data_IF_289501557779
#
_entry.id   IF_289501557779
#
_cell.length_a   1.000
_cell.length_b   1.000
_cell.length_c   1.000
_cell.angle_alpha   90.00
_cell.angle_beta   90.00
_cell.angle_gamma   90.00
#
_symmetry.space_group_name_H-M   'P 1'
#
loop_
_entity.id
_entity.type
_entity.pdbx_description
1 polymer ?
#
# COMPACT_ATOMS: atom_id res chain seq x y z
N UNK A 1 -9.51 16.92 -6.95
CA UNK A 1 -8.26 17.23 -6.69
C UNK A 1 -9.08 17.22 -5.07
N UNK A 2 -8.03 16.48 -4.00
CA UNK A 2 -8.69 16.95 -2.87
C UNK A 2 -7.68 17.48 -1.86
N UNK A 3 -7.58 18.92 -1.60
CA UNK A 3 -6.68 19.52 -1.05
C UNK A 3 -7.26 19.48 0.90
N UNK A 4 -6.50 18.88 1.58
CA UNK A 4 -6.33 18.72 2.93
C UNK A 4 -5.98 19.38 4.20
N UNK A 5 -6.40 20.75 4.05
CA UNK A 5 -6.05 21.94 4.62
C UNK A 5 -5.10 22.54 4.58
N UNK A 6 -4.18 22.95 2.91
CA UNK A 6 -3.40 22.93 2.74
C UNK A 6 -3.05 24.24 3.50
N UNK A 7 -1.48 24.65 4.25
CA UNK A 7 -1.35 25.92 3.96
C UNK A 7 -0.77 26.89 3.13
N UNK A 8 -0.62 26.41 1.93
CA UNK A 8 -0.56 27.12 0.39
C UNK A 8 -1.82 27.16 -0.25
N UNK A 9 -1.94 28.36 -1.24
CA UNK A 9 -3.15 28.85 -2.23
C UNK A 9 -2.45 27.82 -3.66
N UNK A 10 -3.53 26.49 -3.42
CA UNK A 10 -2.96 25.82 -5.37
C UNK A 10 -3.62 26.69 -6.38
N UNK A 11 -4.65 27.78 -6.13
CA UNK A 11 -5.36 28.25 -7.20
C UNK A 11 -4.75 29.28 -8.09
N UNK A 12 -3.51 29.75 -7.77
CA UNK A 12 -2.43 30.07 -8.90
C UNK A 12 -2.48 28.99 -10.31
N UNK A 13 -1.69 27.87 -9.79
CA UNK A 13 -1.06 26.65 -10.27
C UNK A 13 -2.15 25.67 -10.78
N UNK A 14 -3.71 25.85 -10.15
CA UNK A 14 -4.93 25.55 -10.83
C UNK A 14 -5.46 25.78 -11.65
N UNK A 15 -5.34 27.53 -11.98
CA UNK A 15 -5.71 28.52 -13.02
C UNK A 15 -4.98 28.41 -13.86
N UNK A 16 -3.78 28.45 -14.12
CA UNK A 16 -2.75 27.55 -15.24
C UNK A 16 -3.56 26.39 -16.53
N UNK A 17 -4.03 25.54 -15.28
CA UNK A 17 -4.50 24.34 -15.87
C UNK A 17 -5.92 24.02 -16.41
N UNK A 18 -6.34 25.18 -15.99
CA UNK A 18 -8.24 25.31 -16.16
C UNK A 18 -8.96 25.10 -17.25
N UNK A 19 -7.75 25.24 -18.56
CA UNK A 19 -8.64 25.63 -20.05
C UNK A 19 -7.84 24.25 -20.25
N UNK A 20 -7.14 23.20 -19.71
CA UNK A 20 -6.55 22.11 -20.28
C UNK A 20 -6.94 20.87 -19.79
N UNK A 21 -6.99 20.82 -18.45
CA UNK A 21 -7.24 19.99 -17.98
C UNK A 21 -9.19 20.30 -17.14
N UNK A 22 -9.48 18.84 -17.34
CA UNK A 22 -11.13 18.81 -16.87
C UNK A 22 -10.82 18.13 -15.24
N UNK A 23 -10.75 19.02 -14.30
CA UNK A 23 -10.86 18.75 -12.86
C UNK A 23 -11.74 19.35 -11.83
N UNK A 24 -12.41 18.48 -11.28
CA UNK A 24 -12.77 19.42 -9.73
C UNK A 24 -12.03 19.57 -8.35
N UNK A 25 -11.96 20.68 -8.12
CA UNK A 25 -11.19 20.95 -6.75
C UNK A 25 -11.66 21.00 -5.49
N UNK A 26 -11.40 20.61 -4.68
CA UNK A 26 -12.05 20.58 -2.99
C UNK A 26 -11.27 20.50 -1.90
N UNK A 27 -11.61 21.76 -1.18
CA UNK A 27 -10.84 21.71 -0.13
C UNK A 27 -11.62 21.47 1.09
N UNK A 28 -11.01 20.59 1.78
CA UNK A 28 -11.42 20.31 3.34
C UNK A 28 -11.39 21.07 4.07
N UNK A 29 -12.04 21.16 5.35
CA UNK A 29 -12.21 22.42 6.34
C UNK A 29 -10.63 22.14 7.50
N UNK A 30 -10.55 20.95 7.73
CA UNK A 30 -9.68 20.43 8.58
C UNK A 30 -8.25 19.17 7.80
N UNK A 31 -7.55 19.61 8.29
CA UNK A 31 -6.16 18.17 8.29
C UNK A 31 -6.68 17.29 8.26
N UNK A 32 -7.10 16.17 7.49
CA UNK A 32 -6.90 14.81 8.35
C UNK A 32 -6.13 13.65 7.77
N UNK A 33 -5.33 13.99 6.93
CA UNK A 33 -4.02 13.31 6.66
C UNK A 33 -2.96 13.13 7.44
N UNK A 34 -2.73 14.44 8.41
CA UNK A 34 -1.62 14.67 9.67
C UNK A 34 -2.37 13.12 10.93
N UNK A 35 -3.33 13.39 10.78
CA UNK A 35 -4.19 12.02 11.76
C UNK A 35 -3.99 10.82 11.27
N UNK A 36 -5.07 10.43 10.06
CA UNK A 36 -4.79 9.30 9.31
C UNK A 36 -4.79 10.04 7.87
N UNK A 37 -3.96 9.22 6.94
CA UNK A 37 -3.44 9.08 5.52
C UNK A 37 -4.93 8.41 4.75
N UNK A 38 -4.96 7.24 5.30
CA UNK A 38 -6.60 6.77 4.65
C UNK A 38 -7.49 7.54 4.80
N UNK A 39 -8.24 8.04 6.05
CA UNK A 39 -9.18 9.03 5.93
C UNK A 39 -9.35 9.96 5.30
N UNK A 40 -8.37 10.56 4.53
CA UNK A 40 -8.22 11.54 3.71
C UNK A 40 -8.30 10.88 2.17
N UNK A 41 -7.57 9.43 1.93
CA UNK A 41 -7.84 8.91 0.65
C UNK A 41 -9.54 8.72 0.67
N UNK A 42 -9.99 8.06 2.06
CA UNK A 42 -11.61 7.74 1.80
C UNK A 42 -12.60 9.13 1.38
N UNK A 43 -12.05 10.05 2.26
CA UNK A 43 -13.29 11.21 1.74
C UNK A 43 -13.05 12.06 0.65
N UNK A 44 -11.83 11.82 -0.07
CA UNK A 44 -11.29 11.65 -1.39
C UNK A 44 -12.31 10.88 -2.25
N UNK A 45 -12.42 9.90 -2.12
CA UNK A 45 -13.00 8.65 -2.89
C UNK A 45 -14.61 9.21 -2.58
N UNK A 46 -14.87 9.87 -1.27
CA UNK A 46 -16.42 9.92 -1.50
C UNK A 46 -17.02 11.22 -2.13
N UNK A 47 -15.86 12.07 -3.04
CA UNK A 47 -16.39 13.16 -4.00
C UNK A 47 -15.99 12.00 -5.96
N UNK A 48 -16.19 10.97 -5.95
CA UNK A 48 -16.07 10.14 -6.82
C UNK A 48 -17.83 10.12 -7.16
N UNK A 49 -18.15 10.15 -8.65
CA UNK A 49 -19.70 9.88 -8.60
C UNK A 49 -19.97 8.49 -9.16
N UNK A 50 -19.31 8.51 -10.74
CA UNK A 50 -20.04 7.28 -11.19
C UNK A 50 -18.52 6.65 -12.33
N UNK A 51 -17.61 6.90 -11.80
CA UNK A 51 -16.50 6.29 -12.55
C UNK A 51 -16.05 5.08 -11.96
N UNK A 52 -15.65 4.17 -13.00
CA UNK A 52 -15.38 3.00 -13.17
C UNK A 52 -14.45 2.39 -12.75
N UNK A 53 -13.51 3.32 -12.27
CA UNK A 53 -11.99 2.99 -12.03
C UNK A 53 -11.59 4.42 -11.25
N UNK A 54 -10.61 4.14 -10.10
CA UNK A 54 -10.08 5.39 -9.82
C UNK A 54 -8.27 4.92 -9.35
N UNK A 55 -7.79 5.64 -9.43
CA UNK A 55 -6.34 5.62 -8.76
C UNK A 55 -6.40 7.22 -7.98
N UNK A 56 -5.59 6.72 -6.64
CA UNK A 56 -4.88 7.87 -5.94
C UNK A 56 -3.70 8.31 -5.93
N UNK A 57 -3.41 9.39 -6.69
CA UNK A 57 -2.10 10.20 -6.88
C UNK A 57 -1.36 10.94 -5.88
N UNK A 58 -0.46 10.55 -5.19
CA UNK A 58 0.13 11.70 -4.41
C UNK A 58 0.80 12.88 -5.13
N UNK A 59 0.34 14.20 -4.35
CA UNK A 59 0.75 15.80 -4.87
C UNK A 59 2.26 15.70 -5.29
N UNK A 60 3.11 14.94 -4.72
CA UNK A 60 4.27 14.40 -5.35
C UNK A 60 5.01 13.46 -6.09
N UNK A 61 3.95 12.58 -6.62
CA UNK A 61 4.17 11.33 -7.14
C UNK A 61 4.36 12.44 -8.65
N UNK A 62 4.51 11.59 -9.56
CA UNK A 62 4.45 11.77 -11.06
C UNK A 62 4.04 10.57 -11.99
N UNK A 63 3.09 10.87 -12.94
CA UNK A 63 2.66 9.74 -14.22
C UNK A 63 3.37 9.97 -15.26
N UNK A 64 3.58 8.95 -15.94
CA UNK A 64 4.25 8.94 -17.05
C UNK A 64 3.31 9.54 -18.35
N UNK A 65 3.60 10.30 -19.51
CA UNK A 65 3.10 10.78 -20.55
C UNK A 65 1.64 9.81 -21.03
N UNK A 66 1.97 8.30 -21.02
CA UNK A 66 1.30 7.17 -21.49
C UNK A 66 0.47 6.65 -20.48
N UNK A 67 0.66 6.93 -19.35
CA UNK A 67 -0.24 6.00 -18.05
C UNK A 67 -1.63 5.93 -18.41
N UNK A 68 -2.02 6.85 -18.76
CA UNK A 68 -4.12 7.00 -18.99
C UNK A 68 -4.14 6.03 -20.31
N UNK A 69 -3.09 6.17 -21.62
CA UNK A 69 -3.50 5.31 -23.01
C UNK A 69 -3.03 4.37 -22.70
N UNK A 70 -2.40 3.96 -22.09
CA UNK A 70 -1.93 2.12 -21.79
C UNK A 70 -2.74 1.02 -20.91
N UNK A 71 -3.17 2.59 -19.62
CA UNK A 71 -4.54 1.88 -18.96
C UNK A 71 -5.65 1.21 -20.19
N UNK A 72 -6.01 2.32 -20.60
CA UNK A 72 -7.44 2.03 -21.66
C UNK A 72 -6.95 0.90 -22.96
N UNK A 73 -5.69 0.77 -23.65
CA UNK A 73 -5.10 0.39 -24.16
C UNK A 73 -4.69 -1.63 -23.73
N UNK A 74 -4.54 -1.63 -22.31
CA UNK A 74 -4.85 -2.90 -21.73
C UNK A 74 -5.83 -3.47 -21.19
N UNK A 75 -7.21 -2.53 -21.37
CA UNK A 75 -8.89 -3.23 -20.75
C UNK A 75 -9.06 -3.58 -21.86
N UNK A 76 -8.71 -3.41 -23.35
CA UNK A 76 -9.86 -4.20 -24.50
C UNK A 76 -9.94 -5.57 -24.69
N UNK A 77 -9.01 -5.93 -24.01
CA UNK A 77 -9.38 -7.62 -24.13
C UNK A 77 -10.19 -8.21 -22.98
N UNK A 78 -11.12 -9.11 -23.31
CA UNK A 78 -12.09 -9.84 -22.56
C UNK A 78 -11.59 -10.79 -22.04
N UNK A 79 -10.87 -11.25 -21.95
CA UNK A 79 -9.45 -11.64 -20.73
C UNK A 79 -9.37 -11.11 -19.35
N UNK A 80 -9.82 -9.99 -19.34
CA UNK A 80 -9.64 -8.88 -18.42
C UNK A 80 -10.81 -8.55 -17.69
N UNK A 81 -11.86 -8.74 -17.98
CA UNK A 81 -13.03 -8.40 -17.24
C UNK A 81 -12.87 -9.21 -16.16
N UNK A 82 -12.18 -9.99 -15.11
CA UNK A 82 -12.08 -10.08 -13.88
C UNK A 82 -11.20 -9.45 -13.24
N UNK A 83 -10.07 -8.81 -13.77
CA UNK A 83 -9.35 -7.69 -13.36
C UNK A 83 -9.91 -6.54 -12.53
N UNK A 84 -9.54 -6.58 -11.05
CA UNK A 84 -9.95 -5.50 -10.31
C UNK A 84 -8.67 -4.32 -10.06
N UNK A 85 -7.72 -4.80 -10.11
CA UNK A 85 -6.39 -4.05 -10.13
C UNK A 85 -5.49 -3.80 -10.83
N UNK A 86 -5.15 -2.76 -11.47
CA UNK A 86 -3.98 -3.01 -12.41
C UNK A 86 -3.01 -2.10 -11.47
N UNK A 87 -1.70 -2.36 -12.42
CA UNK A 87 -0.30 -2.24 -12.03
C UNK A 87 0.05 -1.19 -12.55
N UNK A 88 1.37 -0.16 -12.79
CA UNK A 88 2.02 -0.01 -13.81
C UNK A 88 3.42 -0.31 -13.27
N UNK A 89 4.79 0.24 -14.18
CA UNK A 89 5.94 -0.03 -13.90
C UNK A 89 5.85 1.39 -12.84
N UNK A 90 7.23 1.33 -11.67
CA UNK A 90 7.75 3.08 -11.01
C UNK A 90 8.68 2.30 -10.93
N UNK A 91 9.22 4.23 -10.80
CA UNK A 91 10.88 4.26 -10.42
C UNK A 91 11.00 4.99 -9.63
N UNK A 92 12.02 5.54 -8.60
CA UNK A 92 12.28 6.58 -7.54
C UNK A 92 12.50 7.77 -7.94
N UNK A 93 12.01 9.04 -7.68
CA UNK A 93 12.60 10.26 -8.25
C UNK A 93 13.35 11.32 -6.88
N UNK A 94 13.87 11.60 -6.71
CA UNK A 94 14.36 12.56 -5.40
C UNK A 94 13.64 14.21 -5.64
N UNK A 95 13.69 15.26 -4.51
CA UNK A 95 13.23 16.21 -4.45
C UNK A 95 13.65 17.44 -5.49
N UNK A 96 14.31 16.69 -6.69
CA UNK A 96 14.66 17.76 -8.09
C UNK A 96 14.38 16.82 -9.21
N UNK A 97 13.62 15.79 -9.16
CA UNK A 97 12.91 14.91 -10.12
C UNK A 97 14.14 14.37 -10.87
N UNK A 98 15.49 14.07 -10.33
CA UNK A 98 16.56 13.31 -10.48
C UNK A 98 15.97 11.76 -10.31
N UNK A 99 15.99 10.47 -11.39
CA UNK A 99 15.80 9.09 -11.23
C UNK A 99 16.86 8.81 -10.15
N UNK A 100 16.63 8.24 -9.37
CA UNK A 100 17.57 7.41 -8.06
C UNK A 100 17.48 6.29 -8.21
N UNK A 101 16.24 5.59 -8.94
CA UNK A 101 16.71 3.89 -9.04
C UNK A 101 16.22 3.64 -10.57
N UNK A 102 16.24 2.23 -10.67
CA UNK A 102 15.82 1.62 -12.15
C UNK A 102 14.60 1.43 -12.16
N UNK A 103 13.67 0.91 -12.99
CA UNK A 103 12.54 0.61 -13.42
C UNK A 103 11.75 -0.39 -12.52
N UNK A 104 10.88 -0.45 -12.13
CA UNK A 104 10.79 -1.55 -11.15
C UNK A 104 9.37 -1.74 -11.92
N UNK A 105 9.55 -3.15 -12.84
CA UNK A 105 8.68 -4.12 -14.02
C UNK A 105 8.03 -5.10 -13.17
N UNK A 106 6.51 -5.59 -13.22
CA UNK A 106 6.42 -6.69 -12.96
C UNK A 106 6.18 -7.38 -13.60
N UNK A 107 5.36 -9.23 -13.64
CA UNK A 107 5.04 -9.87 -14.08
C UNK A 107 3.67 -9.61 -15.10
N UNK A 108 3.06 -9.18 -15.88
CA UNK A 108 2.14 -8.95 -16.51
C UNK A 108 0.81 -9.66 -15.77
N UNK A 109 0.98 -10.80 -15.47
CA UNK A 109 -0.50 -11.38 -14.85
C UNK A 109 0.14 -11.86 -13.69
N UNK A 110 -0.15 -11.94 -12.13
CA UNK A 110 0.13 -12.26 -11.38
C UNK A 110 -0.65 -12.44 -10.46
N UNK A 111 -0.63 -13.20 -9.34
CA UNK A 111 -1.51 -12.99 -8.18
C UNK A 111 -1.04 -12.53 -7.18
N UNK A 112 -1.97 -11.77 -6.19
CA UNK A 112 -1.62 -10.64 -5.56
C UNK A 112 -1.26 -11.25 -4.58
N UNK A 113 -1.25 -12.64 -3.80
CA UNK A 113 -0.72 -13.04 -2.60
C UNK A 113 0.95 -13.13 -3.16
N UNK A 114 1.06 -13.85 -4.38
CA UNK A 114 2.89 -14.01 -4.75
C UNK A 114 3.57 -12.39 -4.87
N UNK A 115 2.80 -11.77 -5.28
CA UNK A 115 3.17 -9.94 -5.31
C UNK A 115 3.72 -10.15 -3.51
N UNK A 116 3.50 -10.14 -2.54
CA UNK A 116 3.48 -9.77 -1.38
C UNK A 116 4.81 -10.69 -0.81
N UNK A 117 5.40 -11.41 -1.60
CA UNK A 117 6.55 -12.20 -1.14
C UNK A 117 7.96 -11.96 -2.17
N UNK A 118 7.70 -11.70 -3.52
CA UNK A 118 8.21 -10.86 -4.01
C UNK A 118 9.60 -9.57 -3.50
N UNK A 119 10.46 -9.55 -3.35
CA UNK A 119 11.42 -8.10 -3.42
C UNK A 119 11.30 -7.02 -4.10
N UNK A 120 10.16 -6.67 -3.67
CA UNK A 120 9.48 -5.15 -4.83
C UNK A 120 9.19 -4.47 -4.09
N UNK A 121 9.33 -3.21 -4.77
CA UNK A 121 8.18 -2.20 -3.65
C UNK A 121 6.79 -2.05 -3.99
N UNK A 122 6.19 -0.84 -3.38
CA UNK A 122 5.12 -0.80 -3.41
C UNK A 122 4.94 0.58 -3.26
N UNK A 123 4.04 1.14 -3.95
CA UNK A 123 3.37 3.18 -3.36
C UNK A 123 1.86 2.79 -4.02
N UNK A 124 0.95 3.49 -3.76
CA UNK A 124 -0.68 3.62 -4.08
C UNK A 124 -0.45 4.30 -5.29
N UNK A 125 0.14 4.70 -5.46
CA UNK A 125 0.28 5.74 -6.52
C UNK A 125 0.96 5.00 -7.93
N UNK A 126 1.08 3.82 -7.98
CA UNK A 126 1.39 2.98 -8.88
C UNK A 126 -0.09 1.76 -9.37
N UNK A 127 -0.86 2.07 -8.67
CA UNK A 127 -2.43 1.23 -8.83
C UNK A 127 -3.69 1.89 -9.16
N UNK A 128 -4.20 1.26 -9.96
CA UNK A 128 -5.42 1.46 -10.67
C UNK A 128 -7.02 0.49 -10.59
N UNK A 129 -7.65 0.39 -9.21
CA UNK A 129 -8.46 0.08 -8.90
C UNK A 129 -10.06 0.04 -9.11
N UNK A 130 -10.57 -1.12 -9.50
CA UNK A 130 -11.89 -0.89 -9.48
C UNK A 130 -13.09 0.08 -8.86
N UNK A 131 -13.37 0.67 -8.89
CA UNK A 131 -14.38 1.61 -7.84
C UNK A 131 -15.22 0.88 -6.97
N UNK A 132 -15.89 -0.26 -7.59
CA UNK A 132 -17.00 -1.02 -6.52
C UNK A 132 -16.09 -1.67 -5.77
N UNK A 133 -15.18 -1.98 -6.36
CA UNK A 133 -14.16 -2.94 -4.63
C UNK A 133 -13.56 -2.05 -3.96
N UNK A 134 -13.42 -0.78 -4.25
CA UNK A 134 -13.23 0.28 -2.79
C UNK A 134 -13.91 0.66 -2.68
N UNK A 135 -15.30 0.77 -3.05
CA UNK A 135 -16.34 1.41 -1.65
C UNK A 135 -16.59 0.25 -1.37
N UNK A 136 -16.86 -0.94 -1.51
CA UNK A 136 -17.39 -2.35 -0.66
C UNK A 136 -16.59 -2.69 0.73
N UNK A 137 -15.32 -2.47 -0.09
CA UNK A 137 -14.22 -3.74 0.94
C UNK A 137 -13.30 -2.39 1.50
N UNK A 138 -13.39 -0.90 1.27
CA UNK A 138 -12.24 0.29 1.99
C UNK A 138 -11.31 -0.09 2.44
N UNK A 139 -10.23 1.26 2.19
CA UNK A 139 -8.48 0.93 2.98
C UNK A 139 -8.92 0.27 4.37
N UNK A 140 -8.12 -0.24 4.67
CA UNK A 140 -7.96 -0.25 5.87
C UNK A 140 -6.40 0.36 6.71
N UNK A 141 -7.14 1.59 7.55
CA UNK A 141 -6.45 2.22 8.43
C UNK A 141 -5.51 2.00 9.53
N UNK A 142 -3.64 1.46 8.67
CA UNK A 142 -2.47 1.37 9.45
C UNK A 142 -1.91 2.26 9.86
N UNK A 143 -1.30 2.73 10.85
CA UNK A 143 -0.53 3.40 11.21
C UNK A 143 0.35 3.90 10.12
N UNK A 144 0.32 5.56 9.96
CA UNK A 144 1.06 5.96 8.89
C UNK A 144 0.15 6.06 7.25
N UNK A 145 -0.78 4.89 7.27
CA UNK A 145 -1.43 4.39 5.64
C UNK A 145 -0.33 3.20 5.41
N UNK A 146 0.94 2.69 6.17
CA UNK A 146 2.12 2.19 6.08
C UNK A 146 1.66 0.66 5.95
N UNK A 147 1.65 -0.09 4.38
CA UNK A 147 0.84 -0.93 4.20
C UNK A 147 -0.49 -1.15 3.79
N UNK A 148 -1.65 0.04 3.73
CA UNK A 148 -2.89 -0.02 3.50
C UNK A 148 -2.63 0.11 1.97
N UNK A 149 -1.76 0.46 2.04
CA UNK A 149 -1.63 -0.19 -0.10
C UNK A 149 -1.56 -1.36 -0.62
N UNK A 150 -0.47 -2.08 -0.02
CA UNK A 150 -0.44 -3.50 -0.15
C UNK A 150 -1.55 -4.35 0.39
N UNK A 151 -2.39 -4.02 1.15
CA UNK A 151 -3.49 -4.22 1.85
C UNK A 151 -4.61 -4.13 0.64
N UNK A 152 -5.14 -2.95 -0.03
CA UNK A 152 -5.73 -2.77 -0.93
C UNK A 152 -5.49 -3.42 -2.14
N UNK A 153 -4.25 -3.96 -2.69
CA UNK A 153 -4.01 -4.53 -3.44
C UNK A 153 -4.50 -5.97 -3.26
N UNK A 154 -4.13 -6.63 -2.29
CA UNK A 154 -4.54 -8.12 -1.99
C UNK A 154 -6.38 -7.95 -1.87
N UNK A 155 -6.94 -7.03 -1.02
CA UNK A 155 -8.55 -7.47 -0.84
C UNK A 155 -9.40 -6.93 -2.20
N UNK A 156 -8.73 -5.56 -2.92
CA UNK A 156 -9.50 -5.02 -3.62
C UNK A 156 -8.87 -5.98 -4.99
N UNK A 157 -8.17 -6.40 -5.43
CA UNK A 157 -7.95 -8.15 -6.08
C UNK A 157 -9.30 -9.00 -5.79
N UNK A 158 -9.33 -9.25 -4.49
CA UNK A 158 -10.21 -10.50 -3.88
C UNK A 158 -8.99 -11.39 -3.65
N UNK A 159 -7.77 -11.13 -3.41
CA UNK A 159 -6.49 -12.59 -3.45
C UNK A 159 -6.23 -13.04 -4.40
N UNK A 160 -7.06 -12.30 -5.96
CA UNK A 160 -6.60 -12.58 -7.35
C UNK A 160 -6.03 -12.18 -8.36
N UNK A 161 -6.03 -12.05 -9.47
CA UNK A 161 -4.68 -11.84 -10.34
C UNK A 161 -4.97 -10.04 -10.26
N UNK A 162 -3.59 -9.49 -10.26
CA UNK A 162 -3.64 -8.35 -10.66
C UNK A 162 -2.59 -8.29 -12.20
N UNK A 163 -3.20 -7.14 -12.92
CA UNK A 163 -2.46 -6.98 -14.53
C UNK A 163 -1.36 -5.86 -13.58
N UNK A 164 -0.73 -6.08 -14.81
CA UNK A 164 1.03 -5.28 -14.95
C UNK A 164 1.01 -4.54 -16.31
N UNK A 165 1.13 -2.92 -16.39
CA UNK A 165 1.27 -2.47 -17.47
C UNK A 165 2.76 -1.86 -17.24
N UNK A 166 3.61 -2.34 -17.93
CA UNK A 166 5.42 -1.70 -17.67
C UNK A 166 5.31 -1.37 -18.63
N UNK A 167 4.72 -0.69 -19.50
CA UNK A 167 5.11 -0.20 -20.88
C UNK A 167 5.11 1.70 -20.30
N UNK A 168 4.50 1.53 -19.40
CA UNK A 168 3.94 3.30 -18.71
C UNK A 168 4.22 2.93 -17.18
N UNK A 169 5.09 4.11 -16.79
CA UNK A 169 6.18 4.26 -15.44
C UNK A 169 5.45 5.55 -14.85
N UNK A 170 5.25 4.92 -13.50
CA UNK A 170 4.81 5.99 -12.64
C UNK A 170 5.79 6.43 -11.98
N UNK A 171 6.44 7.83 -11.47
CA UNK A 171 7.41 8.16 -10.54
C UNK A 171 7.30 8.44 -9.40
N UNK A 172 7.74 8.21 -8.47
CA UNK A 172 7.59 7.95 -6.87
C UNK A 172 8.67 8.49 -6.11
N UNK A 173 8.23 10.17 -5.51
CA UNK A 173 9.11 10.73 -5.07
C UNK A 173 9.72 10.31 -3.81
N UNK A 174 10.58 10.46 -3.45
CA UNK A 174 11.37 9.83 -1.83
C UNK A 174 11.90 11.30 -1.46
N UNK A 175 11.42 12.07 -0.39
CA UNK A 175 12.23 12.61 0.07
C UNK A 175 11.72 12.94 2.07
N UNK A 176 12.98 13.36 2.26
CA UNK A 176 12.99 13.50 4.00
C UNK A 176 11.43 13.71 4.97
N UNK A 177 11.06 14.46 3.84
CA UNK A 177 9.68 14.93 4.16
C UNK A 177 8.62 13.82 4.00
N UNK A 178 8.76 13.40 3.33
CA UNK A 178 8.10 11.87 3.07
C UNK A 178 7.90 10.92 4.03
N UNK A 179 6.77 10.09 3.99
CA UNK A 179 6.35 8.89 4.73
C UNK A 179 7.82 7.63 4.77
N UNK A 180 8.10 7.72 3.22
CA UNK A 180 8.97 6.80 2.79
C UNK A 180 10.34 7.46 2.91
N UNK A 181 10.83 8.19 3.11
CA UNK A 181 11.97 8.53 3.28
C UNK A 181 12.34 8.97 4.89
N UNK A 182 11.16 9.31 5.73
CA UNK A 182 11.25 9.48 6.67
C UNK A 182 11.96 8.39 7.75
N UNK A 183 12.87 8.93 8.89
CA UNK A 183 13.66 7.91 9.65
C UNK A 183 12.86 7.92 11.19
N UNK A 184 12.01 9.11 11.22
CA UNK A 184 11.28 9.73 12.53
C UNK A 184 10.22 8.52 12.80
N UNK A 185 9.91 7.86 11.74
CA UNK A 185 8.66 7.13 11.49
C UNK A 185 8.81 5.66 11.74
N UNK A 186 10.10 5.13 12.01
CA UNK A 186 10.67 3.67 12.14
C UNK A 186 9.32 2.86 13.18
N UNK A 187 9.38 3.45 14.61
CA UNK A 187 8.19 2.69 15.33
C UNK A 187 6.64 2.18 15.00
N UNK A 188 6.13 3.58 14.13
CA UNK A 188 4.69 3.38 13.52
C UNK A 188 4.62 2.56 12.36
N UNK A 189 5.80 2.62 11.67
CA UNK A 189 6.44 1.69 10.22
C UNK A 189 6.03 -0.01 11.28
N UNK A 190 7.03 0.12 12.29
CA UNK A 190 6.68 -1.44 12.73
C UNK A 190 5.83 -2.04 13.24
N UNK A 191 4.92 -0.96 13.88
CA UNK A 191 3.35 -0.91 14.39
C UNK A 191 2.43 -1.60 13.40
N UNK A 192 2.60 -0.52 11.80
CA UNK A 192 1.97 -1.38 10.76
C UNK A 192 2.45 -2.66 10.40
N UNK A 193 3.24 -3.10 10.47
CA UNK A 193 3.82 -4.15 9.71
C UNK A 193 3.20 -5.38 10.71
N UNK A 194 3.26 -5.16 12.16
CA UNK A 194 2.79 -6.01 12.77
C UNK A 194 1.47 -6.19 12.54
N UNK A 195 0.24 -5.05 12.97
CA UNK A 195 -0.87 -5.06 12.33
C UNK A 195 -1.54 -5.79 10.94
N UNK A 196 -0.85 -5.16 10.16
CA UNK A 196 -0.63 -6.08 8.93
C UNK A 196 -0.48 -7.41 8.80
N UNK A 197 0.68 -8.25 8.91
CA UNK A 197 0.82 -9.74 9.31
C UNK A 197 0.25 -10.18 9.96
N UNK A 198 -0.51 -9.77 11.10
CA UNK A 198 -1.13 -10.11 11.87
C UNK A 198 -2.41 -10.43 11.39
N UNK A 199 -3.07 -9.29 10.85
CA UNK A 199 -4.61 -9.09 10.24
C UNK A 199 -4.47 -10.43 9.02
N UNK A 200 -3.44 -10.99 8.25
CA UNK A 200 -3.20 -11.74 7.28
C UNK A 200 -3.36 -13.24 7.63
N UNK A 201 -2.71 -13.32 9.16
CA UNK A 201 -2.86 -14.38 9.33
C UNK A 201 -4.03 -14.81 10.23
N UNK A 202 -4.83 -13.77 10.94
CA UNK A 202 -5.47 -14.22 11.70
C UNK A 202 -6.95 -13.87 10.83
N UNK A 203 -7.17 -13.49 9.69
CA UNK A 203 -8.30 -13.20 8.87
C UNK A 203 -8.25 -13.58 7.63
N UNK A 204 -7.45 -14.02 7.10
CA UNK A 204 -6.80 -14.17 5.56
C UNK A 204 -6.12 -15.14 5.67
N UNK A 205 -5.47 -15.91 6.21
CA UNK A 205 -4.73 -17.24 5.78
C UNK A 205 -5.17 -18.23 4.65
N UNK A 206 -6.56 -18.28 4.72
CA UNK A 206 -7.32 -19.33 3.66
C UNK A 206 -6.43 -18.82 2.55
N UNK A 207 -5.98 -17.51 2.04
CA UNK A 207 -5.68 -17.36 0.47
C UNK A 207 -4.13 -17.44 0.81
N UNK A 208 -3.27 -18.00 1.34
CA UNK A 208 -1.77 -18.26 1.27
C UNK A 208 -1.62 -19.50 1.56
N UNK A 209 -0.62 -20.27 0.64
CA UNK A 209 -0.20 -21.04 0.68
C UNK A 209 0.75 -21.44 1.40
N UNK A 210 0.85 -22.73 2.36
CA UNK A 210 1.48 -22.93 3.80
C UNK A 210 3.09 -22.10 4.18
N UNK A 211 3.59 -22.17 2.71
CA UNK A 211 4.71 -21.94 2.23
C UNK A 211 5.00 -20.10 2.40
N UNK A 212 3.96 -19.54 2.41
CA UNK A 212 3.20 -17.89 2.36
C UNK A 212 3.19 -17.75 4.10
N UNK A 213 2.48 -18.86 4.60
CA UNK A 213 2.24 -18.72 6.21
C UNK A 213 3.16 -18.55 6.57
N UNK A 214 4.00 -19.49 6.68
CA UNK A 214 5.46 -19.65 7.21
C UNK A 214 5.86 -18.34 7.01
N UNK A 215 6.49 -17.80 6.32
CA UNK A 215 6.75 -16.49 5.69
C UNK A 215 5.87 -15.32 6.78
N UNK A 216 4.65 -15.56 6.56
CA UNK A 216 3.94 -14.20 7.03
C UNK A 216 4.06 -14.42 8.79
N UNK A 217 4.23 -15.83 9.32
CA UNK A 217 4.44 -15.80 10.75
C UNK A 217 6.25 -15.40 11.20
N UNK A 218 7.03 -15.21 10.08
CA UNK A 218 8.69 -14.92 9.80
C UNK A 218 8.20 -13.45 10.24
N UNK A 219 7.44 -13.28 9.27
CA UNK A 219 7.79 -11.63 9.50
C UNK A 219 6.93 -10.91 10.53
N UNK A 220 5.90 -11.48 11.01
CA UNK A 220 5.08 -11.12 12.22
C UNK A 220 6.41 -11.15 13.50
N UNK A 221 6.60 -12.17 13.42
CA UNK A 221 7.86 -12.22 14.27
C UNK A 221 9.05 -11.25 14.57
N UNK A 222 9.42 -10.95 13.50
CA UNK A 222 10.35 -9.87 12.90
C UNK A 222 9.63 -8.29 13.27
N UNK A 223 8.34 -8.23 13.36
CA UNK A 223 7.67 -7.22 13.92
C UNK A 223 8.02 -7.00 15.40
N UNK A 224 7.41 -8.15 15.93
CA UNK A 224 7.46 -8.50 17.18
C UNK A 224 8.63 -7.42 18.00
N UNK A 225 9.76 -8.29 17.55
CA UNK A 225 11.35 -8.11 17.54
C UNK A 225 11.37 -6.45 17.67
N UNK A 226 11.05 -5.94 16.89
CA UNK A 226 11.64 -4.86 17.25
C UNK A 226 10.79 -3.61 18.34
N UNK A 227 9.78 -3.90 18.66
CA UNK A 227 9.00 -3.93 20.06
C UNK A 227 8.36 -4.63 20.76
N UNK A 228 9.83 -5.66 21.41
CA UNK A 228 9.87 -6.75 22.29
C UNK A 228 9.15 -6.87 23.90
N UNK A 229 8.70 -5.01 24.24
CA UNK A 229 8.48 -4.95 25.34
C UNK A 229 7.03 -5.00 24.93
N UNK A 230 6.10 -5.15 24.43
CA UNK A 230 4.55 -4.79 23.59
C UNK A 230 4.42 -6.43 24.43
N UNK A 231 3.40 -6.63 25.63
CA UNK A 231 2.96 -7.36 26.02
C UNK A 231 1.66 -8.13 25.30
N UNK A 232 1.09 -6.50 24.32
CA UNK A 232 -0.11 -7.62 23.71
C UNK A 232 0.32 -7.92 22.50
N UNK A 233 1.26 -7.94 22.14
CA UNK A 233 1.72 -8.40 20.57
C UNK A 233 2.11 -9.29 21.06
N UNK A 234 3.08 -9.93 22.30
CA UNK A 234 3.52 -11.40 22.48
C UNK A 234 2.39 -12.16 22.50
N UNK A 235 1.36 -11.72 23.19
CA UNK A 235 0.04 -12.32 23.68
C UNK A 235 -0.45 -13.09 22.00
N UNK A 236 -1.25 -12.09 21.56
CA UNK A 236 -1.45 -12.07 19.96
C UNK A 236 -0.59 -12.88 18.96
N UNK A 237 0.42 -12.68 18.90
CA UNK A 237 1.56 -13.76 18.32
C UNK A 237 1.19 -15.39 19.12
N UNK A 238 1.65 -15.47 20.14
CA UNK A 238 1.27 -16.73 20.84
C UNK A 238 0.36 -17.65 20.75
N UNK A 239 -1.16 -16.24 20.62
CA UNK A 239 -2.45 -17.17 20.53
C UNK A 239 -2.56 -17.43 18.88
N UNK A 240 -1.78 -16.73 17.96
CA UNK A 240 -1.93 -17.49 16.54
C UNK A 240 -0.91 -18.52 16.16
N UNK A 241 0.32 -18.66 16.87
CA UNK A 241 0.81 -20.21 16.86
C UNK A 241 0.04 -20.92 17.79
N UNK A 242 -0.07 -20.71 18.52
CA UNK A 242 -1.27 -22.10 19.44
C UNK A 242 -2.61 -22.33 18.54
N UNK A 243 -3.49 -21.50 18.33
CA UNK A 243 -4.67 -21.91 17.53
C UNK A 243 -4.29 -22.63 16.28
N UNK A 244 -3.19 -22.17 15.53
CA UNK A 244 -2.87 -22.95 14.17
C UNK A 244 -2.14 -24.18 14.79
N UNK A 245 -1.75 -24.66 15.69
CA UNK A 245 -0.81 -26.08 16.20
C UNK A 245 0.65 -25.96 15.50
N UNK A 246 1.03 -24.76 15.47
CA UNK A 246 2.50 -24.42 15.19
C UNK A 246 3.48 -24.34 15.99
N UNK A 247 3.79 -25.27 16.80
CA UNK A 247 4.00 -25.38 18.14
C UNK A 247 5.84 -25.45 17.42
N UNK A 248 5.90 -25.92 16.76
CA UNK A 248 7.86 -25.56 16.32
C UNK A 248 8.22 -24.67 16.43
N UNK A 249 7.64 -23.85 15.67
CA UNK A 249 7.77 -22.44 14.64
C UNK A 249 7.67 -21.81 15.93
N UNK A 250 6.72 -22.08 16.85
CA UNK A 250 6.17 -21.28 18.44
C UNK A 250 7.46 -20.84 19.40
N UNK A 251 8.54 -22.63 19.46
CA UNK A 251 9.56 -22.71 20.27
C UNK A 251 10.58 -21.90 19.78
N UNK A 252 10.81 -22.02 18.53
CA UNK A 252 11.44 -20.85 17.75
C UNK A 252 11.50 -19.34 17.76
N UNK A 253 10.43 -19.24 17.95
CA UNK A 253 9.99 -18.09 18.06
C UNK A 253 10.87 -17.06 19.38
N UNK A 254 10.08 -18.26 20.57
CA UNK A 254 10.43 -17.93 22.37
C UNK A 254 11.94 -18.12 22.77
N UNK A 255 12.51 -18.75 21.13
CA UNK A 255 14.18 -18.84 21.52
C UNK A 255 14.32 -18.15 20.97
N UNK A 256 14.15 -16.94 19.47
CA UNK A 256 14.51 -15.51 19.62
C UNK A 256 14.44 -14.29 19.96
N UNK A 257 13.50 -14.35 21.06
CA UNK A 257 13.03 -13.49 22.00
C UNK A 257 14.18 -13.24 22.88
N UNK A 258 14.62 -14.81 23.65
CA UNK A 258 15.34 -15.02 25.00
C UNK A 258 16.64 -14.58 24.19
N UNK A 259 17.53 -15.21 23.18
CA UNK A 259 18.84 -14.71 22.36
C UNK A 259 18.69 -13.08 22.52
N UNK A 260 17.40 -12.37 21.60
CA UNK A 260 17.67 -11.00 22.03
C UNK A 260 17.90 -10.31 22.86
N UNK A 261 16.81 -10.90 24.15
CA UNK A 261 17.37 -10.13 24.97
C UNK A 261 18.77 -10.26 25.89
N UNK A 262 19.09 -11.35 25.90
CA UNK A 262 20.83 -11.37 26.46
C UNK A 262 21.51 -10.13 25.91
N UNK A 263 21.68 -10.27 24.13
CA UNK A 263 22.55 -9.46 23.47
C UNK A 263 22.00 -8.01 23.74
N UNK A 264 22.24 -7.32 24.98
CA UNK A 264 22.00 -6.05 26.04
C UNK A 264 23.49 -5.60 26.00
#
# INVERSE_FOLDING_TARGET
IGDDASLENPHEILEKYADTLNFNYHRFAENLGGISLVKQWERCIDLIEDEEWLMILGDDDVLGENVVEEFYNNLVSSELEKIKVVRFASLKIDASDKEISKVYSNPRIEKSTDFLFRNTRSSLSEYIFKTESVRTINFKDFPLGWFSDVLAVLEFSEFSTVLSVNNAVVSVRISEQSISGSSNNLKFKAQAAFYFHYYLLNKKSKFFSEQQIKQLFIRLSKSYLNDKKNIIYFLKISSLYIYEFRWGEYFSFLENIYFKLQKK
#
